data_IF_445049246507
#
_entry.id   IF_445049246507
#
_cell.length_a   1.000
_cell.length_b   1.000
_cell.length_c   1.000
_cell.angle_alpha   90.00
_cell.angle_beta   90.00
_cell.angle_gamma   90.00
#
_symmetry.space_group_name_H-M   'P 1'
#
loop_
_entity.id
_entity.type
_entity.pdbx_description
1 polymer ?
#
# COMPACT_ATOMS: atom_id res chain seq x y z
N UNK A 1 13.86 -4.91 15.76
CA UNK A 1 13.67 -4.63 14.63
C UNK A 1 12.33 -5.54 14.27
N UNK A 2 11.29 -4.93 13.83
CA UNK A 2 9.80 -5.79 13.78
C UNK A 2 9.40 -6.25 12.48
N UNK A 3 9.29 -7.61 12.07
CA UNK A 3 9.01 -7.64 10.78
C UNK A 3 8.24 -9.00 10.56
N UNK A 4 7.76 -8.61 12.09
CA UNK A 4 6.16 -10.15 12.08
C UNK A 4 5.17 -9.74 11.55
N UNK A 5 4.33 -10.42 11.34
CA UNK A 5 3.00 -10.05 10.78
C UNK A 5 2.44 -8.59 11.41
N UNK A 6 1.82 -7.69 11.00
CA UNK A 6 0.90 -6.84 11.17
C UNK A 6 -0.11 -6.48 10.45
N UNK A 7 -1.52 -6.27 10.73
CA UNK A 7 -2.56 -5.61 9.64
C UNK A 7 -1.51 -4.48 8.88
N UNK A 8 -2.32 -4.44 7.71
CA UNK A 8 -1.78 -3.91 6.94
C UNK A 8 -3.39 -3.48 5.63
N UNK A 9 -3.41 -2.13 6.19
CA UNK A 9 -4.58 -0.79 5.92
C UNK A 9 -3.87 -0.59 4.42
N UNK A 10 -4.40 -1.77 3.78
CA UNK A 10 -4.30 -1.19 1.82
C UNK A 10 -5.33 -0.62 1.50
N UNK A 11 -5.35 0.13 0.37
CA UNK A 11 -6.37 0.72 -0.34
C UNK A 11 -6.43 -0.28 -1.57
N UNK A 12 -7.49 -1.15 -1.59
CA UNK A 12 -7.78 -2.31 -2.85
C UNK A 12 -8.59 -1.31 -3.71
N UNK A 13 -8.50 -1.21 -5.01
CA UNK A 13 -8.80 -0.78 -6.39
C UNK A 13 -8.55 -2.40 -7.60
N UNK A 14 -9.80 -3.16 -7.29
CA UNK A 14 -10.15 -3.99 -7.68
C UNK A 14 -10.47 -3.66 -9.23
N UNK A 15 -10.35 -4.14 -10.44
CA UNK A 15 -10.46 -4.18 -11.64
C UNK A 15 -12.18 -4.58 -11.89
N UNK A 16 -13.37 -3.84 -12.95
CA UNK A 16 -14.73 -3.75 -13.39
C UNK A 16 -14.50 -5.01 -13.99
N UNK A 17 -13.38 -5.59 -14.67
CA UNK A 17 -12.95 -6.33 -15.85
C UNK A 17 -13.65 -7.92 -15.12
N UNK A 18 -14.34 -8.83 -16.48
CA UNK A 18 -14.80 -9.71 -15.91
C UNK A 18 -13.71 -11.22 -16.22
N UNK A 19 -13.25 -10.37 -16.59
CA UNK A 19 -12.05 -11.68 -17.31
C UNK A 19 -10.77 -11.41 -16.48
N UNK A 20 -10.10 -12.61 -15.78
CA UNK A 20 -9.09 -12.66 -14.61
C UNK A 20 -8.44 -11.83 -14.85
N UNK A 21 -7.48 -10.85 -14.04
CA UNK A 21 -6.52 -10.13 -14.10
C UNK A 21 -5.32 -11.23 -14.10
N UNK A 22 -4.61 -11.12 -15.13
CA UNK A 22 -3.30 -11.73 -15.31
C UNK A 22 -2.09 -10.99 -14.49
N UNK A 23 -2.14 -10.01 -14.06
CA UNK A 23 -1.42 -9.17 -13.45
C UNK A 23 -1.88 -8.16 -12.63
N UNK A 24 -1.15 -7.86 -11.57
CA UNK A 24 -1.85 -6.70 -10.27
C UNK A 24 -0.51 -5.57 -10.09
N UNK A 25 -0.64 -4.63 -9.73
CA UNK A 25 0.55 -3.41 -9.24
C UNK A 25 0.10 -3.27 -7.68
N UNK A 26 1.36 -3.39 -7.04
CA UNK A 26 1.46 -2.52 -5.53
C UNK A 26 2.11 -1.59 -5.87
N UNK A 27 1.07 -0.45 -5.88
CA UNK A 27 1.42 0.89 -5.08
C UNK A 27 2.46 1.37 -4.00
N UNK A 28 3.65 2.05 -4.02
CA UNK A 28 4.13 2.45 -2.64
C UNK A 28 4.16 4.03 -2.68
N UNK A 29 3.62 4.35 -1.58
CA UNK A 29 3.24 5.70 -1.41
C UNK A 29 5.00 6.34 -0.78
N UNK A 30 4.80 7.69 -0.56
CA UNK A 30 6.17 8.42 -0.47
C UNK A 30 5.96 8.50 1.26
N UNK A 31 6.32 9.08 1.93
CA UNK A 31 6.52 9.48 3.29
C UNK A 31 5.16 9.88 4.06
N UNK A 32 4.34 10.17 2.96
CA UNK A 32 2.88 11.09 3.12
C UNK A 32 1.88 10.30 3.20
N UNK A 33 2.28 8.63 2.98
CA UNK A 33 1.00 7.62 3.33
C UNK A 33 0.27 7.80 2.48
N UNK A 34 -0.99 6.68 2.90
CA UNK A 34 -2.12 6.20 1.61
C UNK A 34 -2.77 7.47 1.47
N UNK A 35 -2.28 8.61 0.98
CA UNK A 35 -3.51 10.04 1.01
C UNK A 35 -4.46 9.70 0.00
N UNK A 36 -5.48 10.62 -0.94
CA UNK A 36 -5.89 11.24 -1.58
C UNK A 36 -4.82 10.75 -3.00
N UNK A 37 -3.75 11.20 -3.12
CA UNK A 37 -3.40 11.31 -4.31
C UNK A 37 -3.00 9.77 -4.48
N UNK A 38 -2.66 9.09 -3.78
CA UNK A 38 -1.84 7.44 -3.86
C UNK A 38 -3.16 6.39 -4.10
N UNK A 39 -4.02 7.01 -3.34
CA UNK A 39 -4.92 5.92 -3.63
C UNK A 39 -5.83 5.84 -5.27
N UNK A 40 -5.63 7.76 -5.57
CA UNK A 40 -6.08 8.23 -7.23
C UNK A 40 -5.29 7.06 -7.89
N UNK A 41 -3.79 7.20 -7.70
CA UNK A 41 -3.20 6.26 -8.42
C UNK A 41 -3.80 5.15 -8.71
N UNK A 42 -3.86 4.32 -7.60
CA UNK A 42 -4.63 2.89 -7.99
C UNK A 42 -5.85 2.98 -8.46
N UNK A 43 -6.92 3.74 -8.27
CA UNK A 43 -7.89 3.90 -8.58
C UNK A 43 -8.12 4.05 -10.20
N UNK A 44 -6.80 5.09 -10.65
CA UNK A 44 -6.80 5.36 -12.39
C UNK A 44 -6.24 3.84 -12.60
N UNK A 45 -5.85 3.23 -12.46
CA UNK A 45 -4.79 1.50 -12.53
C UNK A 45 -6.19 0.86 -12.90
N UNK A 46 -6.73 0.52 -12.03
CA UNK A 46 -7.96 -0.44 -12.01
C UNK A 46 -9.01 0.57 -13.28
N UNK A 47 -9.12 1.51 -13.86
CA UNK A 47 -9.99 1.83 -14.77
C UNK A 47 -9.32 1.23 -15.87
N UNK A 48 -8.37 1.57 -15.92
CA UNK A 48 -7.30 1.20 -17.08
C UNK A 48 -7.30 -0.19 -17.28
N UNK A 49 -8.15 -0.99 -16.04
CA UNK A 49 -7.99 -2.53 -16.17
C UNK A 49 -6.74 -3.56 -15.50
N UNK A 50 -5.70 -2.48 -14.66
CA UNK A 50 -4.98 -3.31 -13.83
C UNK A 50 -5.30 -3.16 -12.18
N UNK A 51 -5.52 -3.94 -11.46
CA UNK A 51 -5.93 -4.02 -10.33
C UNK A 51 -4.70 -3.69 -9.60
N UNK A 52 -4.75 -2.44 -8.62
CA UNK A 52 -4.05 -2.04 -7.69
C UNK A 52 -3.88 -2.47 -6.31
N UNK A 53 -3.26 -2.67 -5.58
CA UNK A 53 -3.15 -2.53 -4.20
C UNK A 53 -1.90 -1.45 -3.49
N UNK A 54 -2.47 0.00 -3.12
CA UNK A 54 -1.90 0.45 -2.58
C UNK A 54 -1.35 0.30 -0.44
N UNK A 55 -0.61 0.23 -0.85
CA UNK A 55 0.05 -0.89 0.55
C UNK A 55 0.28 0.58 1.45
N UNK A 56 0.82 0.73 2.91
CA UNK A 56 0.93 1.43 3.84
C UNK A 56 2.80 1.46 3.68
N UNK A 57 3.59 2.03 4.03
CA UNK A 57 4.94 1.91 4.23
C UNK A 57 5.25 1.80 5.78
N UNK A 58 4.46 2.35 6.52
CA UNK A 58 4.52 2.58 8.35
C UNK A 58 3.80 2.06 8.84
N UNK A 59 3.29 0.80 8.30
CA UNK A 59 2.36 -0.12 9.24
C UNK A 59 2.24 -0.29 10.88
N UNK A 60 3.48 -0.05 11.26
CA UNK A 60 4.15 -0.78 12.41
C UNK A 60 4.02 0.80 13.53
N UNK A 61 4.22 1.80 13.19
CA UNK A 61 4.23 3.14 13.79
C UNK A 61 3.30 4.18 13.48
N UNK A 62 2.47 4.22 12.21
CA UNK A 62 1.20 4.88 11.63
C UNK A 62 0.53 4.29 10.21
N UNK A 63 -0.22 3.43 10.77
CA UNK A 63 -0.88 2.17 9.61
C UNK A 63 -2.32 3.56 9.19
N UNK A 64 -2.24 3.81 9.63
CA UNK A 64 -3.45 5.18 8.81
C UNK A 64 -2.95 6.94 8.12
N UNK A 65 -1.69 6.76 8.30
CA UNK A 65 -1.05 7.85 7.82
C UNK A 65 -1.25 8.22 6.54
N UNK A 66 -2.12 9.39 6.47
CA UNK A 66 -2.08 10.42 5.46
C UNK A 66 -2.06 11.91 5.61
N UNK A 67 -1.20 12.22 5.16
CA UNK A 67 -0.67 13.21 5.02
C UNK A 67 -0.63 14.25 4.05
N UNK A 68 -0.66 15.74 4.03
CA UNK A 68 -0.61 16.48 3.06
C UNK A 68 1.04 16.43 2.62
N UNK A 69 1.68 18.31 2.42
CA UNK A 69 2.35 17.93 1.37
C UNK A 69 3.55 19.27 1.45
N UNK A 70 2.50 19.61 2.89
CA UNK A 70 3.53 20.85 3.58
C UNK A 70 5.03 20.81 4.42
N UNK A 71 5.45 21.25 5.39
CA UNK A 71 6.62 21.04 5.85
C UNK A 71 6.51 20.51 7.12
N UNK A 72 5.68 20.30 8.09
CA UNK A 72 5.02 19.56 8.90
C UNK A 72 4.60 18.17 8.52
N UNK A 73 3.87 17.85 7.38
CA UNK A 73 3.59 16.46 7.08
C UNK A 73 4.87 16.10 6.67
N UNK A 74 5.99 16.93 5.93
CA UNK A 74 7.37 16.60 5.30
C UNK A 74 7.80 15.65 6.59
N UNK A 75 7.98 16.55 7.81
CA UNK A 75 8.57 16.29 9.24
C UNK A 75 7.83 14.98 9.80
N UNK A 76 6.68 15.11 9.78
CA UNK A 76 6.29 13.75 10.03
C UNK A 76 6.64 12.52 9.68
N UNK A 77 6.31 12.74 8.50
CA UNK A 77 6.19 11.22 7.30
C UNK A 77 8.07 11.08 7.79
N UNK A 78 9.07 12.05 7.40
CA UNK A 78 10.27 11.74 7.86
C UNK A 78 10.65 11.15 8.65
N UNK A 79 10.08 11.42 10.33
CA UNK A 79 9.91 10.62 11.57
C UNK A 79 10.07 9.14 11.56
N UNK A 80 8.50 8.95 10.96
CA UNK A 80 8.10 7.58 10.22
C UNK A 80 9.19 6.62 9.70
N UNK A 81 9.51 7.81 8.70
CA UNK A 81 10.79 6.76 7.78
C UNK A 81 11.72 6.28 8.61
N UNK A 82 12.31 7.47 9.32
CA UNK A 82 13.39 6.96 10.08
C UNK A 82 13.04 5.50 11.28
N UNK A 83 11.70 5.71 12.11
CA UNK A 83 11.09 4.57 12.98
C UNK A 83 11.23 3.60 12.55
N UNK A 84 11.25 3.51 10.87
CA UNK A 84 10.95 1.89 10.10
C UNK A 84 12.41 1.51 9.34
N UNK A 85 12.62 -0.20 9.80
CA UNK A 85 13.95 -0.26 9.52
C UNK A 85 13.97 -0.62 8.07
N UNK A 86 14.90 -0.93 7.56
CA UNK A 86 15.11 -1.14 5.82
C UNK A 86 14.36 -2.47 5.74
N UNK A 87 13.97 -3.52 6.75
CA UNK A 87 13.63 -5.21 6.56
C UNK A 87 12.41 -5.28 6.68
N UNK A 88 11.72 -3.89 7.09
CA UNK A 88 10.15 -3.75 7.35
C UNK A 88 9.13 -3.97 5.92
N UNK A 89 9.74 -2.97 4.97
CA UNK A 89 8.85 -2.64 3.92
C UNK A 89 8.84 -3.84 2.80
N UNK A 90 10.33 -3.94 3.09
CA UNK A 90 10.23 -6.07 1.87
C UNK A 90 9.48 -6.93 2.43
N UNK A 91 9.61 -7.05 3.77
CA UNK A 91 8.10 -8.33 4.30
C UNK A 91 7.10 -7.73 4.11
N UNK A 92 6.67 -6.47 4.37
CA UNK A 92 5.87 -6.13 3.81
C UNK A 92 4.89 -5.86 2.48
N UNK A 93 5.53 -6.01 1.55
CA UNK A 93 5.47 -5.66 0.38
C UNK A 93 5.25 -7.24 0.14
N UNK A 94 6.06 -8.23 0.41
CA UNK A 94 6.11 -9.93 0.22
C UNK A 94 4.58 -9.94 0.94
N UNK A 95 4.04 -9.48 2.10
CA UNK A 95 2.72 -10.05 2.29
C UNK A 95 1.96 -9.61 1.35
N UNK A 96 2.40 -8.51 0.85
CA UNK A 96 1.06 -7.85 -0.09
C UNK A 96 0.63 -8.73 -1.50
N UNK A 97 2.00 -8.89 -1.58
CA UNK A 97 1.78 -9.86 -3.15
C UNK A 97 1.56 -11.33 -2.70
N UNK A 98 1.65 -12.12 -1.61
CA UNK A 98 1.26 -12.92 -0.94
C UNK A 98 -0.39 -12.62 -1.52
N UNK A 99 -1.18 -12.13 -0.79
CA UNK A 99 -2.68 -11.91 -1.22
C UNK A 99 -2.86 -11.62 -2.26
N UNK A 100 -1.85 -11.01 -3.16
CA UNK A 100 -2.67 -10.72 -4.47
C UNK A 100 -2.18 -12.03 -5.15
N UNK A 101 -1.79 -12.73 -5.12
CA UNK A 101 -1.61 -14.12 -5.52
C UNK A 101 -2.38 -15.28 -5.29
N UNK A 102 -3.62 -15.03 -4.30
CA UNK A 102 -4.58 -15.94 -4.06
C UNK A 102 -5.76 -16.04 -5.49
N UNK A 103 -5.90 -16.99 -5.14
CA UNK A 103 -7.05 -17.19 -6.29
C UNK A 103 -8.39 -16.02 -6.46
N UNK A 104 -8.57 -15.10 -7.26
CA UNK A 104 -9.90 -14.50 -7.38
C UNK A 104 -10.79 -14.91 -6.71
N UNK A 105 -11.35 -14.19 -6.47
CA UNK A 105 -13.26 -14.25 -5.87
C UNK A 105 -13.15 -15.43 -4.36
N UNK A 106 -11.86 -15.32 -4.00
CA UNK A 106 -11.70 -16.16 -2.55
C UNK A 106 -11.75 -15.24 -1.72
N UNK A 107 -12.31 -15.31 -0.54
CA UNK A 107 -11.73 -14.69 0.86
C UNK A 107 -10.73 -14.48 1.12
N UNK A 108 -10.03 -13.72 1.65
CA UNK A 108 -8.73 -13.20 1.90
C UNK A 108 -8.34 -13.62 3.29
#
# INVERSE_FOLDING_TARGET
>A
MNTGPVPLRCWWAPTSSTKPATRAVIVLPEIFGLNGWVRGVADRLSAAGVPALAMPLFARTAPELELGYDSESTREGRLHKEATSTEEIPADVQVSIDWLRRPQGMPL
#
